data_IF_991189815184
#
_entry.id   IF_991189815184
#
_cell.length_a   1.000
_cell.length_b   1.000
_cell.length_c   1.000
_cell.angle_alpha   90.00
_cell.angle_beta   90.00
_cell.angle_gamma   90.00
#
_symmetry.space_group_name_H-M   'P 1'
#
loop_
_entity.id
_entity.type
_entity.pdbx_description
1 polymer ?
#
# COMPACT_ATOMS: atom_id res chain seq x y z
N UNK A 1 -28.58 49.37 -15.85
CA UNK A 1 -28.72 48.08 -16.88
C UNK A 1 -27.82 46.63 -16.71
N UNK A 2 -27.96 45.94 -16.32
CA UNK A 2 -27.39 44.83 -15.33
C UNK A 2 -26.26 44.11 -16.26
N UNK A 3 -25.31 43.93 -15.64
CA UNK A 3 -24.03 42.71 -16.41
C UNK A 3 -24.35 41.79 -15.41
N UNK A 4 -25.07 40.69 -14.86
CA UNK A 4 -24.58 39.72 -13.96
C UNK A 4 -24.28 38.17 -15.01
N UNK A 5 -23.60 37.55 -14.54
CA UNK A 5 -23.73 35.82 -14.99
C UNK A 5 -22.30 35.85 -15.80
N UNK A 6 -21.50 35.69 -15.49
CA UNK A 6 -21.03 34.34 -16.13
C UNK A 6 -19.87 33.62 -14.31
N UNK A 7 -20.84 32.89 -13.50
CA UNK A 7 -20.08 32.02 -12.56
C UNK A 7 -20.05 30.70 -12.72
N UNK A 8 -19.02 29.89 -12.85
CA UNK A 8 -18.65 29.20 -11.76
C UNK A 8 -18.95 27.53 -12.36
N UNK A 9 -18.12 27.24 -13.33
CA UNK A 9 -18.06 25.56 -12.67
C UNK A 9 -17.03 25.18 -12.05
N UNK A 10 -17.14 24.74 -10.49
CA UNK A 10 -16.88 24.39 -9.79
C UNK A 10 -16.52 22.71 -9.76
N UNK A 11 -15.10 22.36 -9.97
CA UNK A 11 -15.26 21.44 -10.13
C UNK A 11 -15.11 20.12 -8.61
N UNK A 12 -16.08 20.09 -8.48
CA UNK A 12 -16.65 18.92 -7.49
C UNK A 12 -15.57 17.79 -7.30
N UNK A 13 -14.02 18.17 -6.87
CA UNK A 13 -13.98 16.48 -6.94
C UNK A 13 -14.46 15.72 -5.72
N UNK A 14 -15.28 14.73 -6.53
CA UNK A 14 -15.72 13.69 -5.50
C UNK A 14 -14.05 12.96 -5.32
N UNK A 15 -14.28 13.40 -3.88
CA UNK A 15 -13.23 12.17 -2.78
C UNK A 15 -14.09 11.23 -2.74
N UNK A 16 -13.34 9.54 -2.51
CA UNK A 16 -14.62 8.36 -2.47
C UNK A 16 -14.93 8.30 -1.12
N UNK A 17 -16.00 8.21 -0.60
CA UNK A 17 -16.87 7.92 0.60
C UNK A 17 -15.95 6.83 1.41
N UNK A 18 -15.94 7.03 2.18
CA UNK A 18 -14.17 5.83 3.02
C UNK A 18 -15.94 5.09 3.73
N UNK A 19 -16.75 5.33 3.87
CA UNK A 19 -17.95 4.68 4.01
C UNK A 19 -18.04 3.52 3.28
N UNK A 20 -17.75 3.32 2.43
CA UNK A 20 -18.25 1.74 1.58
C UNK A 20 -16.92 1.34 1.54
N UNK A 21 -15.57 1.79 2.10
CA UNK A 21 -14.92 0.71 2.45
C UNK A 21 -14.88 -0.41 3.30
N UNK A 22 -15.94 -0.05 4.73
CA UNK A 22 -16.22 -0.39 5.92
C UNK A 22 -17.22 -1.96 5.73
N UNK A 23 -17.43 -1.70 3.84
CA UNK A 23 -18.71 -3.16 4.18
C UNK A 23 -18.20 -4.62 3.16
N UNK A 24 -16.98 -4.29 2.99
CA UNK A 24 -16.08 -5.69 2.09
C UNK A 24 -15.50 -6.27 3.40
N UNK A 25 -16.35 -7.18 3.57
CA UNK A 25 -15.37 -8.81 4.36
C UNK A 25 -15.08 -8.55 5.25
N UNK A 26 -15.05 -9.09 6.56
CA UNK A 26 -14.36 -8.99 7.97
C UNK A 26 -12.91 -10.20 7.69
N UNK A 27 -12.19 -9.94 6.70
CA UNK A 27 -11.01 -10.34 6.40
C UNK A 27 -10.15 -9.40 5.83
N UNK A 28 -10.19 -8.56 5.08
CA UNK A 28 -9.06 -7.91 4.33
C UNK A 28 -7.84 -7.17 5.00
N UNK A 29 -8.38 -6.21 6.15
CA UNK A 29 -7.97 -5.70 6.75
C UNK A 29 -6.74 -6.29 8.00
N UNK A 30 -7.44 -6.86 8.39
CA UNK A 30 -6.38 -7.86 9.30
C UNK A 30 -5.07 -8.75 8.70
N UNK A 31 -5.59 -9.04 7.37
CA UNK A 31 -4.56 -10.40 6.67
C UNK A 31 -3.92 -8.32 6.42
N UNK A 32 -3.93 -7.63 6.05
CA UNK A 32 -2.71 -6.72 5.39
C UNK A 32 -2.15 -6.15 7.00
N UNK A 33 -2.72 -5.95 8.36
CA UNK A 33 -2.15 -5.70 9.12
C UNK A 33 -1.03 -6.97 9.98
N UNK A 34 -1.85 -8.34 9.83
CA UNK A 34 -0.91 -9.40 10.36
C UNK A 34 0.32 -9.69 9.45
N UNK A 35 0.30 -9.11 8.10
CA UNK A 35 1.44 -9.31 7.12
C UNK A 35 2.37 -7.90 7.41
N UNK A 36 2.25 -6.75 7.40
CA UNK A 36 2.76 -5.91 7.76
C UNK A 36 3.21 -6.11 9.05
N UNK A 37 2.68 -6.44 10.31
CA UNK A 37 2.75 -6.81 11.49
C UNK A 37 4.37 -8.12 11.51
N UNK A 38 3.86 -9.34 10.41
CA UNK A 38 4.70 -10.27 10.09
C UNK A 38 5.89 -9.38 9.77
N UNK A 39 6.00 -8.63 8.29
CA UNK A 39 6.83 -7.58 7.89
C UNK A 39 7.58 -7.01 8.41
N UNK A 40 7.26 -6.18 9.40
CA UNK A 40 7.80 -5.50 10.30
C UNK A 40 7.42 -5.41 12.04
N UNK A 41 7.77 -7.08 12.19
CA UNK A 41 7.86 -7.61 13.78
C UNK A 41 8.75 -7.01 14.51
N UNK A 42 8.37 -5.84 15.14
CA UNK A 42 9.11 -5.47 15.83
C UNK A 42 8.83 -3.65 15.63
N UNK A 43 8.32 -3.05 14.43
CA UNK A 43 7.72 -1.58 14.66
C UNK A 43 6.40 -1.74 15.54
N UNK A 44 6.50 -2.02 16.76
CA UNK A 44 5.40 -1.40 17.94
C UNK A 44 5.38 0.10 17.59
N UNK A 45 3.80 0.59 17.98
CA UNK A 45 3.03 1.26 17.74
C UNK A 45 3.64 2.78 18.22
N UNK A 46 3.31 3.85 18.02
CA UNK A 46 4.18 4.89 17.78
C UNK A 46 4.92 5.58 19.38
N UNK A 47 6.14 4.56 19.66
CA UNK A 47 6.62 5.35 20.56
C UNK A 47 7.20 6.69 20.62
N UNK A 48 6.95 7.38 21.85
CA UNK A 48 7.61 8.83 21.66
C UNK A 48 8.69 8.89 21.18
N UNK A 49 9.08 10.04 20.40
CA UNK A 49 9.99 10.27 19.15
C UNK A 49 11.25 9.90 19.82
N UNK A 50 11.64 8.70 18.74
CA UNK A 50 12.61 8.02 20.03
C UNK A 50 14.29 9.08 19.23
N UNK A 51 14.85 8.53 20.37
CA UNK A 51 16.32 10.06 20.06
C UNK A 51 16.87 9.53 18.89
N UNK A 52 17.32 10.17 18.04
CA UNK A 52 17.65 10.40 16.51
C UNK A 52 16.87 9.69 15.69
N UNK A 53 15.05 9.66 15.87
CA UNK A 53 14.01 9.50 14.78
C UNK A 53 13.84 10.40 14.10
N UNK A 54 12.56 9.97 13.41
CA UNK A 54 12.00 11.42 12.72
C UNK A 54 10.61 11.82 13.41
N UNK A 55 10.40 13.20 13.24
CA UNK A 55 9.78 13.94 13.82
C UNK A 55 7.93 13.40 13.69
N UNK A 56 7.03 13.63 14.16
CA UNK A 56 5.25 12.80 13.85
C UNK A 56 5.19 13.67 12.83
N UNK A 57 5.50 14.45 12.03
CA UNK A 57 5.34 15.48 11.09
C UNK A 57 5.65 15.13 10.04
N UNK A 58 7.38 14.52 10.35
CA UNK A 58 7.72 13.98 9.12
C UNK A 58 7.63 12.38 8.14
N UNK A 59 7.27 11.49 9.80
CA UNK A 59 6.56 10.44 9.37
C UNK A 59 5.66 10.67 8.95
N UNK A 60 4.60 11.18 9.16
CA UNK A 60 3.10 11.14 8.42
C UNK A 60 3.14 11.67 7.16
N UNK A 61 3.89 12.74 6.77
CA UNK A 61 4.08 13.15 5.73
C UNK A 61 4.73 12.06 4.21
N UNK A 62 6.05 11.31 5.00
CA UNK A 62 6.39 10.73 4.12
C UNK A 62 5.44 9.50 3.67
N UNK A 63 5.08 8.82 4.65
CA UNK A 63 3.80 7.55 4.69
C UNK A 63 2.62 8.13 3.80
N UNK A 64 2.08 9.16 3.88
CA UNK A 64 1.37 9.88 2.37
C UNK A 64 2.08 9.95 1.35
N UNK A 65 3.08 10.81 1.21
CA UNK A 65 3.19 10.27 -0.35
C UNK A 65 3.89 9.18 -0.58
N UNK A 66 4.05 8.00 -0.09
CA UNK A 66 4.51 6.52 -0.07
C UNK A 66 2.91 6.16 -0.73
N UNK A 67 1.94 6.21 -0.19
CA UNK A 67 0.91 5.54 -0.45
C UNK A 67 0.19 6.10 -1.58
N UNK A 68 0.34 7.71 -1.53
CA UNK A 68 -0.05 8.30 -3.20
C UNK A 68 0.43 7.32 -4.34
N UNK A 69 1.92 7.04 -4.48
CA UNK A 69 3.06 7.34 -5.28
C UNK A 69 3.26 5.68 -5.34
N UNK A 70 2.70 4.43 -4.98
CA UNK A 70 2.94 2.90 -4.95
C UNK A 70 2.91 2.83 -6.17
N UNK A 71 2.55 2.82 -7.10
CA UNK A 71 2.38 3.23 -9.09
C UNK A 71 3.53 3.44 -9.66
N UNK A 72 4.29 4.38 -9.06
CA UNK A 72 5.78 5.28 -9.64
C UNK A 72 6.69 5.36 -8.87
N UNK A 73 7.45 5.47 -9.23
CA UNK A 73 9.24 5.57 -8.89
C UNK A 73 8.88 6.35 -7.92
N UNK A 74 9.28 5.74 -6.25
CA UNK A 74 9.32 6.68 -4.91
C UNK A 74 11.18 6.45 -4.53
N UNK A 75 12.22 7.32 -4.67
CA UNK A 75 13.22 7.35 -4.37
C UNK A 75 13.40 7.49 -2.56
N UNK A 76 14.06 6.82 -2.00
CA UNK A 76 14.27 7.01 -0.56
C UNK A 76 15.08 8.43 -0.48
N UNK A 77 16.14 9.47 -1.72
CA UNK A 77 15.98 10.81 -1.72
C UNK A 77 15.33 12.04 -1.73
N UNK A 78 13.91 11.58 -2.56
CA UNK A 78 12.98 12.64 -2.59
C UNK A 78 12.52 12.81 -1.15
N UNK A 79 12.21 11.45 -0.41
CA UNK A 79 11.67 11.47 0.73
C UNK A 79 12.47 12.11 1.80
N UNK A 80 13.66 11.76 1.63
CA UNK A 80 14.71 12.63 2.55
C UNK A 80 14.73 13.92 2.37
N UNK A 81 14.50 14.63 1.21
CA UNK A 81 14.01 16.03 1.15
C UNK A 81 12.81 16.72 1.38
N UNK A 82 11.81 15.92 1.74
CA UNK A 82 10.56 16.02 2.37
C UNK A 82 10.59 16.17 3.51
N UNK A 83 11.35 15.49 3.93
CA UNK A 83 11.53 15.53 5.48
C UNK A 83 12.95 16.72 6.09
N UNK A 84 13.31 17.38 4.95
CA UNK A 84 14.33 18.36 5.09
C UNK A 84 15.58 17.80 6.19
N UNK A 85 16.12 16.69 5.45
CA UNK A 85 17.18 15.84 5.92
C UNK A 85 18.11 15.45 4.79
N UNK A 86 19.60 15.10 5.04
CA UNK A 86 20.16 14.46 3.99
C UNK A 86 19.56 13.06 3.90
N UNK A 87 20.36 12.30 2.88
CA UNK A 87 19.63 11.17 2.80
C UNK A 87 20.39 10.23 3.40
N UNK A 88 21.56 10.01 4.11
CA UNK A 88 21.68 9.34 5.40
C UNK A 88 21.57 9.24 6.40
N UNK A 89 21.12 10.69 7.21
CA UNK A 89 20.11 11.11 8.11
C UNK A 89 19.05 10.79 8.11
N UNK A 90 18.25 10.83 7.03
CA UNK A 90 16.74 10.15 7.14
C UNK A 90 16.97 8.82 7.12
N UNK A 91 17.82 8.35 6.40
CA UNK A 91 18.10 6.42 6.00
C UNK A 91 18.06 5.92 7.71
N UNK A 92 18.70 6.61 8.74
CA UNK A 92 18.76 6.14 9.55
C UNK A 92 17.83 6.52 10.62
N UNK A 93 17.40 8.01 10.76
CA UNK A 93 16.28 8.16 11.35
C UNK A 93 14.76 8.04 10.75
N UNK A 94 14.65 7.68 10.16
CA UNK A 94 13.60 6.73 9.42
C UNK A 94 13.50 4.95 9.51
N UNK A 95 14.68 4.18 9.87
CA UNK A 95 14.83 3.19 10.35
C UNK A 95 14.85 3.10 11.91
N UNK A 96 15.25 3.90 12.58
CA UNK A 96 14.99 4.31 14.12
C UNK A 96 13.40 4.61 14.64
N UNK A 97 12.77 5.40 13.72
CA UNK A 97 11.20 5.68 13.81
C UNK A 97 10.30 4.16 13.38
N UNK A 98 10.35 3.83 12.13
CA UNK A 98 9.39 2.55 11.72
C UNK A 98 10.33 1.52 11.76
N UNK A 99 11.47 1.37 12.34
CA UNK A 99 11.90 0.24 12.50
C UNK A 99 12.75 -0.88 11.41
N UNK A 100 12.26 -0.15 9.94
CA UNK A 100 12.93 -1.15 8.45
C UNK A 100 14.01 0.28 7.81
N UNK A 101 14.53 -0.10 6.91
CA UNK A 101 14.93 0.94 5.54
C UNK A 101 13.76 1.09 4.66
N UNK A 102 14.07 2.58 4.46
CA UNK A 102 13.21 3.32 3.30
C UNK A 102 12.56 2.15 2.57
N UNK A 103 13.57 1.72 1.63
CA UNK A 103 12.99 1.01 0.69
C UNK A 103 12.68 -0.19 0.95
N UNK A 104 12.67 -0.69 1.90
CA UNK A 104 12.20 -2.20 2.91
C UNK A 104 10.53 -1.71 2.44
N UNK A 105 10.27 -0.53 3.29
CA UNK A 105 9.10 -0.03 3.54
C UNK A 105 8.14 0.31 1.83
N UNK A 106 8.65 0.71 1.12
CA UNK A 106 7.94 0.52 0.16
C UNK A 106 7.90 -0.78 -0.45
N UNK A 107 9.11 -1.57 -0.73
CA UNK A 107 8.66 -2.66 -1.05
C UNK A 107 7.61 -3.00 -0.75
N UNK A 108 6.95 -3.23 0.98
CA UNK A 108 6.37 -4.03 1.73
C UNK A 108 4.66 -3.25 1.10
N UNK A 109 4.65 -1.88 1.46
CA UNK A 109 3.75 -1.49 0.72
C UNK A 109 2.75 -1.78 -0.40
N UNK A 110 4.20 -1.78 -1.67
CA UNK A 110 3.67 -2.07 -2.82
C UNK A 110 3.00 -3.55 -2.85
N UNK A 111 3.53 -4.71 -2.07
CA UNK A 111 3.07 -6.19 -2.09
C UNK A 111 2.10 -6.05 -1.42
N UNK A 112 1.49 -5.09 -0.29
CA UNK A 112 0.17 -5.12 0.34
C UNK A 112 0.06 -4.95 -0.73
N UNK A 113 -0.21 -3.74 -1.57
CA UNK A 113 -1.20 -3.45 -2.43
C UNK A 113 -1.11 -4.26 -3.58
N UNK A 114 -0.40 -5.39 -4.07
CA UNK A 114 -0.53 -6.20 -4.66
C UNK A 114 -1.46 -7.07 -4.17
N UNK A 115 -1.32 -6.97 -3.18
CA UNK A 115 -2.37 -8.54 -2.18
C UNK A 115 -3.76 -7.76 -2.44
N UNK A 116 -3.88 -6.70 -2.09
CA UNK A 116 -5.34 -6.17 -2.73
C UNK A 116 -5.54 -6.49 -3.43
N UNK A 117 -5.02 -6.30 -4.43
CA UNK A 117 -5.36 -6.20 -6.28
C UNK A 117 -5.74 -7.68 -6.63
N UNK A 118 -4.96 -8.21 -6.35
CA UNK A 118 -5.00 -9.92 -6.29
C UNK A 118 -6.65 -10.61 -5.55
N UNK A 119 -6.83 -9.89 -4.55
CA UNK A 119 -7.88 -10.67 -3.86
C UNK A 119 -9.09 -9.30 -4.63
N UNK A 120 -9.49 -8.39 -4.89
CA UNK A 120 -10.32 -7.42 -5.46
C UNK A 120 -10.66 -7.61 -7.22
N UNK A 121 -9.80 -8.01 -8.21
CA UNK A 121 -9.49 -8.02 -9.31
C UNK A 121 -9.13 -9.52 -10.01
N UNK A 122 -10.05 -9.78 -10.82
CA UNK A 122 -9.20 -11.09 -12.19
C UNK A 122 -7.96 -10.63 -12.69
N UNK A 123 -7.24 -9.46 -12.60
CA UNK A 123 -5.83 -9.12 -13.26
C UNK A 123 -4.83 -10.24 -13.26
N UNK A 124 -3.99 -10.02 -14.34
CA UNK A 124 -2.87 -10.90 -14.49
C UNK A 124 -1.92 -10.47 -13.39
N UNK A 125 -1.12 -11.28 -13.27
CA UNK A 125 0.09 -10.45 -12.50
C UNK A 125 1.19 -9.81 -13.16
N UNK A 126 1.44 -9.60 -14.46
CA UNK A 126 1.72 -8.42 -14.94
C UNK A 126 1.52 -7.56 -14.61
N UNK A 127 -0.08 -7.10 -15.06
CA UNK A 127 -0.91 -5.70 -14.89
C UNK A 127 -0.65 -5.33 -13.78
N UNK A 128 -1.12 -6.35 -12.23
CA UNK A 128 -0.61 -6.22 -11.08
C UNK A 128 0.48 -5.16 -10.68
N UNK A 129 1.59 -5.69 -11.05
CA UNK A 129 3.14 -5.91 -11.15
C UNK A 129 3.60 -4.21 -11.45
N UNK A 130 2.71 -3.88 -12.92
CA UNK A 130 2.75 -2.97 -13.29
C UNK A 130 2.15 -1.78 -12.54
N UNK A 131 0.54 -1.73 -12.19
CA UNK A 131 0.17 -1.03 -11.17
C UNK A 131 0.57 -0.93 -9.51
N UNK A 132 1.40 -1.97 -9.15
CA UNK A 132 2.12 -1.58 -8.20
C UNK A 132 3.17 -0.86 -7.96
N UNK A 133 3.87 -0.47 -9.46
CA UNK A 133 4.93 0.25 -9.28
C UNK A 133 6.89 -0.91 -9.45
N UNK A 134 6.38 -1.87 -9.62
CA UNK A 134 6.94 -3.26 -10.06
C UNK A 134 7.73 -2.67 -11.54
N UNK A 135 9.24 -3.43 -12.31
CA UNK A 135 9.46 -3.23 -13.13
C UNK A 135 9.04 -3.94 -14.12
N UNK A 136 8.69 -5.35 -14.01
CA UNK A 136 8.00 -6.41 -13.88
C UNK A 136 7.04 -7.58 -13.15
N UNK A 137 7.02 -8.91 -14.02
CA UNK A 137 6.04 -9.71 -12.74
C UNK A 137 7.32 -10.75 -12.32
N UNK A 138 8.40 -10.51 -12.72
CA UNK A 138 9.27 -11.09 -12.21
C UNK A 138 9.93 -10.55 -10.98
N UNK A 139 10.01 -8.95 -10.90
CA UNK A 139 10.73 -8.52 -10.70
C UNK A 139 9.36 -8.13 -8.92
N UNK A 140 8.03 -8.43 -9.41
CA UNK A 140 7.44 -8.29 -8.62
C UNK A 140 7.22 -9.72 -7.37
N UNK A 141 7.37 -10.63 -8.40
CA UNK A 141 7.57 -12.00 -7.25
C UNK A 141 8.74 -12.22 -6.62
N UNK A 142 9.94 -12.01 -7.47
CA UNK A 142 11.32 -12.14 -6.29
C UNK A 142 10.74 -10.97 -4.74
N UNK A 143 10.33 -9.86 -4.97
CA UNK A 143 10.19 -9.34 -3.64
C UNK A 143 9.00 -9.29 -3.10
N UNK A 144 7.83 -10.22 -3.59
CA UNK A 144 6.62 -10.67 -2.89
C UNK A 144 7.38 -11.66 -1.97
N UNK A 145 8.36 -13.43 -2.93
CA UNK A 145 8.72 -13.95 -1.68
C UNK A 145 9.61 -13.28 -0.78
N UNK A 146 10.17 -12.73 -0.73
CA UNK A 146 11.10 -12.07 0.54
C UNK A 146 10.19 -11.45 1.74
N UNK A 147 9.09 -10.80 1.09
CA UNK A 147 7.75 -10.24 1.81
C UNK A 147 7.05 -11.10 2.84
N UNK A 148 6.35 -12.33 1.98
CA UNK A 148 5.51 -12.57 2.33
C UNK A 148 5.43 -14.58 2.53
N UNK A 149 6.70 -14.75 2.32
CA UNK A 149 7.53 -16.66 2.00
C UNK A 149 7.12 -17.62 1.09
N UNK A 150 5.73 -16.59 0.51
CA UNK A 150 5.35 -17.48 -0.75
C UNK A 150 5.34 -17.21 -2.45
N UNK A 151 5.08 -17.37 -3.59
CA UNK A 151 5.15 -16.68 -4.75
C UNK A 151 3.58 -15.99 -4.72
N UNK A 152 3.46 -15.33 -5.34
CA UNK A 152 2.24 -14.42 -5.51
C UNK A 152 0.85 -15.22 -6.08
N UNK A 153 1.22 -16.38 -7.22
CA UNK A 153 0.11 -17.33 -7.98
C UNK A 153 -0.37 -18.17 -6.63
N UNK A 154 1.02 -18.66 -5.74
CA UNK A 154 0.79 -19.92 -4.59
C UNK A 154 -0.20 -18.78 -3.67
N UNK A 155 -0.41 -17.64 -3.26
CA UNK A 155 -0.80 -16.67 -2.39
C UNK A 155 -2.06 -16.19 -3.00
N UNK A 156 -2.38 -16.12 -4.20
CA UNK A 156 -3.81 -15.82 -4.47
C UNK A 156 -4.63 -16.93 -4.72
N UNK A 157 -4.11 -18.27 -4.94
CA UNK A 157 -4.21 -19.55 -4.85
C UNK A 157 -4.85 -19.73 -3.77
N UNK A 158 -4.12 -19.64 -2.58
CA UNK A 158 -4.66 -20.28 -1.55
C UNK A 158 -5.52 -19.19 -0.27
N UNK A 159 -5.62 -17.67 -0.87
CA UNK A 159 -6.82 -16.92 -0.54
C UNK A 159 -8.17 -16.40 -0.82
N UNK A 160 -7.95 -16.91 -2.75
CA UNK A 160 -9.15 -17.33 -2.80
C UNK A 160 -10.23 -18.10 -3.03
N UNK A 161 -9.80 -19.60 -3.05
CA UNK A 161 -10.10 -20.49 -2.75
C UNK A 161 -10.93 -20.55 -1.04
N UNK A 162 -10.59 -19.52 0.02
CA UNK A 162 -11.41 -19.35 0.34
C UNK A 162 -12.12 -18.09 0.78
N UNK A 163 -12.15 -17.61 -0.81
CA UNK A 163 -13.46 -16.23 -0.61
C UNK A 163 -14.59 -16.87 -1.78
N UNK A 164 -14.58 -18.23 -2.37
CA UNK A 164 -15.81 -18.23 -2.95
C UNK A 164 -16.95 -17.46 -1.82
N UNK A 165 -17.64 -16.82 -2.90
CA UNK A 165 -19.05 -15.90 -2.01
C UNK A 165 -19.77 -18.00 -2.86
N UNK A 166 -20.55 -18.33 -2.04
CA UNK A 166 -22.06 -19.47 -1.85
C UNK A 166 -22.78 -19.50 -3.24
N UNK A 167 -22.71 -18.79 -4.26
CA UNK A 167 -23.59 -18.60 -5.36
C UNK A 167 -22.84 -19.06 -6.88
N UNK A 168 -22.14 -19.60 -6.87
CA UNK A 168 -21.59 -20.25 -8.09
C UNK A 168 -21.48 -21.95 -8.02
N UNK A 169 -22.15 -22.86 -7.07
CA UNK A 169 -22.78 -23.92 -6.80
C UNK A 169 -24.34 -24.59 -7.22
N UNK A 170 -25.20 -23.01 -7.87
CA UNK A 170 -26.16 -23.75 -8.35
C UNK A 170 -25.81 -23.99 -9.69
N UNK A 171 -25.91 -24.84 -10.27
CA UNK A 171 -26.01 -24.43 -11.92
C UNK A 171 -25.70 -26.00 -12.62
N UNK A 172 -25.03 -27.55 -12.34
CA UNK A 172 -24.58 -28.52 -12.29
C UNK A 172 -25.30 -29.24 -11.80
N UNK A 173 -26.95 -29.38 -12.81
CA UNK A 173 -27.54 -30.85 -11.90
C UNK A 173 -28.54 -30.79 -13.33
N UNK A 174 -28.30 -31.12 -14.41
CA UNK A 174 -29.45 -31.82 -15.65
C UNK A 174 -28.65 -32.05 -16.52
#
# INVERSE_FOLDING_TARGET
MSLDSVLGHTATTMAPDLSTIASIGSGGPEIIESILAKLFDGARAPVAPARGGLAPWQVLRVKTHVEAHLDSPVRAGDLAAMARLSPGHFSRAFKSSLGVAPTAYIAGRRVAHAQTLMLTTNEPLCQIALACGFYDQSHLTRVFRRCAGTSPRDWRRRHRDGVVPPQAREGAGR
#
